data_IF_188823206174
#
_entry.id   IF_188823206174
#
_cell.length_a   1.000
_cell.length_b   1.000
_cell.length_c   1.000
_cell.angle_alpha   90.00
_cell.angle_beta   90.00
_cell.angle_gamma   90.00
#
_symmetry.space_group_name_H-M   'P 1'
#
loop_
_entity.id
_entity.type
_entity.pdbx_description
1 polymer ?
#
# COMPACT_ATOMS: atom_id res chain seq x y z
N UNK A 1 -6.49 11.59 -1.05
CA UNK A 1 -7.23 10.69 -2.00
C UNK A 1 -8.49 10.06 -2.73
N UNK A 2 -9.16 10.56 -2.07
CA UNK A 2 -10.69 9.85 -3.11
C UNK A 2 -10.12 10.38 -4.80
N UNK A 3 -9.65 11.29 -5.06
CA UNK A 3 -9.28 11.86 -6.48
C UNK A 3 -8.39 10.56 -7.48
N UNK A 4 -7.57 10.28 -6.35
CA UNK A 4 -6.42 9.31 -6.85
C UNK A 4 -6.93 8.04 -6.95
N UNK A 5 -7.49 7.57 -6.23
CA UNK A 5 -7.85 6.24 -5.82
C UNK A 5 -8.43 5.33 -6.99
N UNK A 6 -9.13 5.86 -8.16
CA UNK A 6 -9.22 4.91 -9.24
C UNK A 6 -7.88 4.47 -10.11
N UNK A 7 -7.03 5.42 -9.87
CA UNK A 7 -6.00 5.58 -10.70
C UNK A 7 -4.84 4.76 -10.09
N UNK A 8 -4.99 4.62 -8.52
CA UNK A 8 -3.79 3.96 -7.55
C UNK A 8 -4.43 2.23 -8.08
N UNK A 9 -5.62 1.91 -8.23
CA UNK A 9 -5.68 0.80 -8.20
C UNK A 9 -5.83 0.25 -9.19
N UNK A 10 -5.99 0.70 -10.51
CA UNK A 10 -5.73 0.53 -11.76
C UNK A 10 -4.25 0.12 -12.04
N UNK A 11 -3.40 0.91 -11.40
CA UNK A 11 -1.85 0.82 -11.68
C UNK A 11 -1.69 -0.14 -10.95
N UNK A 12 -1.69 -0.41 -9.61
CA UNK A 12 -1.27 -1.47 -8.88
C UNK A 12 -1.77 -2.95 -9.09
N UNK A 13 -3.31 -2.74 -9.84
CA UNK A 13 -3.42 -4.14 -10.19
C UNK A 13 -2.64 -4.80 -11.40
N UNK A 14 -2.30 -3.73 -12.56
CA UNK A 14 -1.85 -4.09 -13.80
C UNK A 14 -0.14 -4.26 -13.46
N UNK A 15 0.42 -3.54 -12.35
CA UNK A 15 1.71 -3.90 -12.10
C UNK A 15 2.08 -5.57 -11.54
N UNK A 16 1.05 -5.78 -11.11
CA UNK A 16 1.16 -7.19 -10.09
C UNK A 16 0.65 -8.42 -11.46
N UNK A 17 -0.45 -7.82 -12.20
CA UNK A 17 -1.09 -8.99 -12.83
C UNK A 17 0.47 -8.97 -14.18
N UNK A 18 0.79 -8.20 -14.41
CA UNK A 18 2.17 -8.55 -15.74
C UNK A 18 3.38 -9.00 -14.93
N UNK A 19 4.01 -8.65 -13.70
CA UNK A 19 5.12 -9.42 -12.91
C UNK A 19 5.06 -10.67 -12.02
N UNK A 20 3.68 -10.72 -11.40
CA UNK A 20 2.97 -11.91 -10.95
C UNK A 20 4.54 -11.95 -9.39
N UNK A 21 4.62 -11.03 -9.42
CA UNK A 21 5.47 -10.65 -8.13
C UNK A 21 5.59 -11.59 -6.76
N UNK A 22 6.64 -12.01 -6.28
CA UNK A 22 6.33 -12.64 -5.22
C UNK A 22 6.55 -11.89 -3.81
N UNK A 23 7.09 -10.73 -3.85
CA UNK A 23 7.24 -9.34 -2.91
C UNK A 23 6.74 -8.14 -4.01
N UNK A 24 5.40 -7.55 -3.00
CA UNK A 24 5.30 -6.43 -3.78
C UNK A 24 5.91 -5.10 -2.94
N UNK A 25 6.67 -4.22 -3.37
CA UNK A 25 7.30 -3.38 -2.63
C UNK A 25 6.78 -2.27 -2.88
N UNK A 26 6.22 -1.09 -2.05
CA UNK A 26 5.72 -0.21 -2.49
C UNK A 26 6.74 1.43 -1.57
N UNK A 27 6.52 2.26 -2.20
CA UNK A 27 7.44 3.65 -1.24
C UNK A 27 6.55 4.72 -1.17
N UNK A 28 5.87 5.28 -0.13
CA UNK A 28 5.76 6.46 -0.08
C UNK A 28 6.38 7.54 0.21
N UNK A 29 6.26 8.19 -0.90
CA UNK A 29 6.75 9.35 -0.41
C UNK A 29 6.05 11.03 0.19
N UNK A 30 6.72 11.01 0.74
CA UNK A 30 6.01 12.23 1.78
C UNK A 30 4.68 11.69 2.29
N UNK A 31 4.89 10.69 3.29
CA UNK A 31 3.77 10.17 3.96
C UNK A 31 2.97 11.06 4.98
N UNK A 32 3.66 12.22 5.83
CA UNK A 32 3.08 12.77 6.45
C UNK A 32 2.71 12.18 7.86
N UNK A 33 2.06 12.44 9.18
CA UNK A 33 2.03 11.68 10.28
C UNK A 33 0.18 11.16 10.67
N UNK A 34 -0.22 11.36 9.11
CA UNK A 34 -1.98 10.92 9.38
C UNK A 34 -2.08 9.87 9.30
N UNK A 35 -3.55 9.34 8.75
CA UNK A 35 -4.03 7.76 8.50
C UNK A 35 -4.39 7.74 7.56
N UNK A 36 -3.57 8.47 6.24
CA UNK A 36 -3.73 8.18 4.95
C UNK A 36 -3.15 7.31 4.43
N UNK A 37 -2.02 7.69 5.24
CA UNK A 37 -0.94 6.63 4.42
C UNK A 37 -1.09 5.21 4.64
N UNK A 38 -2.15 4.80 5.99
CA UNK A 38 -2.63 3.48 6.16
C UNK A 38 -3.93 3.48 5.23
N UNK A 39 -4.58 4.19 5.06
CA UNK A 39 -5.33 3.93 3.97
C UNK A 39 -5.15 3.60 2.61
N UNK A 40 -4.23 4.41 2.19
CA UNK A 40 -3.26 3.72 1.29
C UNK A 40 -2.57 2.42 0.90
N UNK A 41 -2.48 2.40 1.88
CA UNK A 41 -1.84 1.25 1.91
C UNK A 41 -2.95 -0.21 2.06
N UNK A 42 -4.05 -0.01 2.64
CA UNK A 42 -5.39 -0.97 2.81
C UNK A 42 -6.23 -0.99 1.42
N UNK A 43 -5.96 0.40 0.75
CA UNK A 43 -6.48 -0.01 -1.04
C UNK A 43 -6.08 -0.69 -1.77
N UNK A 44 -4.62 -0.64 -1.02
CA UNK A 44 -3.60 -1.15 -2.37
C UNK A 44 -3.67 -2.63 -2.22
N UNK A 45 -3.40 -2.92 -0.77
CA UNK A 45 -3.72 -4.78 -0.50
C UNK A 45 -4.79 -5.23 -1.03
N UNK A 46 -6.49 -4.60 -0.51
CA UNK A 46 -7.56 -4.84 -1.38
C UNK A 46 -7.53 -5.31 -2.93
N UNK A 47 -7.16 -3.93 -3.34
CA UNK A 47 -7.17 -3.97 -4.67
C UNK A 47 -6.48 -5.49 -5.18
N UNK A 48 -5.03 -6.00 -4.40
CA UNK A 48 -4.02 -6.87 -5.12
C UNK A 48 -5.06 -8.31 -4.68
N UNK A 49 -5.63 -8.42 -3.47
CA UNK A 49 -6.20 -9.24 -2.84
C UNK A 49 -7.46 -9.68 -3.72
N UNK A 50 -8.11 -8.69 -4.14
CA UNK A 50 -8.95 -9.13 -5.46
C UNK A 50 -8.84 -9.39 -6.68
N UNK A 51 -7.13 -8.98 -7.44
CA UNK A 51 -6.75 -9.11 -8.57
C UNK A 51 -6.11 -10.65 -8.13
N UNK A 52 -6.14 -11.53 -7.46
CA UNK A 52 -5.56 -12.21 -6.99
C UNK A 52 -6.04 -13.35 -6.97
N UNK A 53 -7.59 -13.59 -6.41
CA UNK A 53 -8.87 -13.88 -6.22
C UNK A 53 -9.15 -14.14 -7.95
N UNK A 54 -9.46 -13.33 -8.32
CA UNK A 54 -9.90 -13.40 -9.71
C UNK A 54 -9.34 -13.81 -10.96
N UNK A 55 -8.01 -13.82 -10.69
CA UNK A 55 -7.07 -14.57 -11.13
C UNK A 55 -6.55 -15.77 -10.98
N UNK A 56 -6.96 -16.19 -9.82
CA UNK A 56 -6.25 -17.60 -9.44
C UNK A 56 -5.20 -17.42 -9.23
N UNK A 57 -4.12 -16.69 -8.46
CA UNK A 57 -2.89 -16.36 -8.26
C UNK A 57 -2.64 -16.08 -6.79
N UNK A 58 -1.48 -16.63 -6.26
CA UNK A 58 -0.96 -16.62 -4.91
C UNK A 58 -0.51 -14.74 -4.76
N UNK A 59 -1.40 -13.94 -3.62
CA UNK A 59 -1.15 -13.05 -3.43
C UNK A 59 -0.01 -12.93 -2.79
N UNK A 60 0.98 -11.58 -3.31
CA UNK A 60 2.35 -11.39 -2.87
C UNK A 60 2.42 -11.16 -1.51
N UNK A 61 3.41 -11.13 -0.99
CA UNK A 61 4.02 -10.76 0.51
C UNK A 61 3.95 -8.73 -0.27
N UNK A 62 3.31 -8.29 1.11
CA UNK A 62 3.60 -6.24 0.87
C UNK A 62 4.81 -6.16 2.05
N UNK A 63 5.76 -5.40 0.97
CA UNK A 63 6.63 -4.57 1.77
C UNK A 63 6.42 -3.23 1.59
N UNK A 64 6.04 -1.98 2.58
CA UNK A 64 6.21 -1.16 2.36
C UNK A 64 6.62 -0.23 3.41
N UNK A 65 7.45 1.08 2.28
CA UNK A 65 8.19 1.90 3.20
C UNK A 65 7.61 3.33 2.73
N UNK A 66 7.91 3.79 4.35
CA UNK A 66 7.25 5.51 4.32
C UNK A 66 8.56 6.41 4.16
N UNK A 67 8.74 7.15 3.72
CA UNK A 67 9.56 8.37 3.25
C UNK A 67 8.76 9.73 3.85
N UNK A 68 9.22 10.56 4.51
CA UNK A 68 9.17 12.12 4.89
C UNK A 68 10.80 12.28 5.14
N UNK A 69 10.47 13.57 5.32
CA UNK A 69 10.93 14.70 5.96
C UNK A 69 11.99 14.52 7.42
N UNK A 70 13.38 14.71 7.23
CA UNK A 70 13.42 14.77 9.18
C UNK A 70 13.12 15.66 9.91
N UNK A 71 12.03 15.38 10.58
CA UNK A 71 11.07 16.09 11.39
C UNK A 71 9.94 15.70 11.54
N UNK A 72 9.49 14.66 10.63
CA UNK A 72 7.73 13.77 10.39
C UNK A 72 8.13 13.06 11.67
N UNK A 73 7.02 13.03 12.20
CA UNK A 73 6.30 12.53 13.69
C UNK A 73 6.14 10.38 13.14
N UNK A 74 7.31 9.94 13.08
CA UNK A 74 7.16 8.63 12.62
C UNK A 74 6.65 7.79 13.51
N UNK A 75 7.05 7.91 14.93
CA UNK A 75 6.55 7.58 16.02
C UNK A 75 4.91 7.53 15.77
N UNK A 76 4.24 8.38 15.42
CA UNK A 76 2.38 8.24 15.36
C UNK A 76 1.94 6.87 14.57
N UNK A 77 3.12 6.88 13.24
CA UNK A 77 2.67 5.37 12.55
C UNK A 77 2.73 3.99 13.04
N UNK A 78 4.10 4.01 14.21
CA UNK A 78 4.40 3.03 14.61
C UNK A 78 3.36 2.31 15.59
N UNK A 79 3.06 3.35 16.03
CA UNK A 79 1.47 3.10 17.19
C UNK A 79 0.37 2.51 16.51
N UNK A 80 -0.05 3.72 15.37
CA UNK A 80 -1.51 2.75 14.65
C UNK A 80 -0.93 1.44 14.00
N UNK A 81 0.29 1.47 13.30
CA UNK A 81 0.38 0.11 12.53
C UNK A 81 0.06 -0.90 13.94
N UNK A 82 0.91 -1.17 15.38
CA UNK A 82 0.53 -1.64 16.48
C UNK A 82 -0.91 -2.01 16.71
N UNK A 83 -1.67 -0.94 16.31
CA UNK A 83 -3.24 -1.59 16.78
C UNK A 83 -3.54 -1.97 15.53
N UNK A 84 -2.98 -2.45 14.33
CA UNK A 84 -3.45 -2.73 13.04
C UNK A 84 -2.65 -4.24 12.95
N UNK A 85 -2.03 -4.83 13.41
CA UNK A 85 -1.62 -6.03 13.52
C UNK A 85 -2.40 -6.70 14.60
#
# INVERSE_FOLDING_TARGET
MLKAKPILEESIAEVYLSSSPECLKVADFGCSSGPNTLLLIWEMTDTIHAASQGFNRKAPMFQVFLNDLPGNEFQYHFQVFAKFL
#
